data_IF_393695365942
#
_entry.id   IF_393695365942
#
_cell.length_a   1.000
_cell.length_b   1.000
_cell.length_c   1.000
_cell.angle_alpha   90.00
_cell.angle_beta   90.00
_cell.angle_gamma   90.00
#
_symmetry.space_group_name_H-M   'P 1'
#
loop_
_entity.id
_entity.type
_entity.pdbx_description
1 polymer ?
#
# COMPACT_ATOMS: atom_id res chain seq x y z
N UNK A 1 -9.11 -0.10 21.50
CA UNK A 1 -8.96 0.17 20.17
C UNK A 1 -7.33 0.94 19.86
N UNK A 2 -6.51 -0.06 19.15
CA UNK A 2 -4.95 0.58 19.57
C UNK A 2 -5.40 1.33 17.92
N UNK A 3 -5.14 3.04 18.71
CA UNK A 3 -4.88 4.14 17.37
C UNK A 3 -4.44 3.91 16.64
N UNK A 4 -4.80 3.56 15.19
CA UNK A 4 -3.85 3.88 13.87
C UNK A 4 -3.87 5.41 13.98
N UNK A 5 -2.25 5.39 14.06
CA UNK A 5 -1.60 6.44 14.57
C UNK A 5 -2.00 7.32 13.00
N UNK A 6 -2.35 8.70 13.03
CA UNK A 6 -2.82 9.56 11.95
C UNK A 6 -0.99 9.73 11.44
N UNK A 7 -0.93 9.26 10.29
CA UNK A 7 0.36 9.70 9.47
C UNK A 7 -0.30 11.50 8.85
N UNK A 8 1.20 12.53 9.10
CA UNK A 8 1.11 13.66 7.90
C UNK A 8 1.45 13.54 6.56
N UNK A 9 0.47 12.88 5.99
CA UNK A 9 0.71 12.45 4.22
C UNK A 9 1.67 13.41 3.48
N UNK A 10 2.10 14.32 3.99
CA UNK A 10 2.94 15.67 3.51
C UNK A 10 4.14 15.58 3.67
N UNK A 11 4.25 14.92 4.83
CA UNK A 11 5.68 14.92 5.67
C UNK A 11 6.59 13.84 4.77
N UNK A 12 7.47 13.86 4.06
CA UNK A 12 8.59 12.83 3.78
C UNK A 12 9.02 11.76 4.01
N UNK A 13 9.91 12.30 5.73
CA UNK A 13 10.22 12.01 6.20
C UNK A 13 9.64 10.94 7.45
N UNK A 14 8.15 11.24 7.25
CA UNK A 14 7.26 10.68 8.37
C UNK A 14 6.98 9.34 7.28
N UNK A 15 6.64 10.15 6.05
CA UNK A 15 6.52 9.03 5.32
C UNK A 15 6.93 7.45 5.00
N UNK A 16 8.31 8.44 4.72
CA UNK A 16 9.21 6.96 4.34
C UNK A 16 9.59 6.23 5.66
N UNK A 17 9.69 6.42 6.83
CA UNK A 17 9.71 5.86 7.68
C UNK A 17 8.70 4.89 8.13
N UNK A 18 7.52 5.01 7.69
CA UNK A 18 6.01 4.31 7.54
C UNK A 18 6.29 3.23 6.95
N UNK A 19 6.79 3.60 5.41
CA UNK A 19 6.82 2.57 4.36
C UNK A 19 7.79 1.69 4.78
N UNK A 20 9.16 2.15 5.43
CA UNK A 20 10.55 1.43 6.05
C UNK A 20 9.98 0.46 6.82
N UNK A 21 9.01 0.65 8.21
CA UNK A 21 8.40 0.05 9.48
C UNK A 21 7.51 -0.96 8.43
N UNK A 22 6.74 -0.45 7.69
CA UNK A 22 5.86 -1.59 7.07
C UNK A 22 6.81 -2.65 5.79
N UNK A 23 7.85 -2.11 5.44
CA UNK A 23 8.47 -3.47 4.89
C UNK A 23 8.75 -4.08 5.57
N UNK A 24 9.71 -3.88 6.80
CA UNK A 24 10.09 -4.31 7.99
C UNK A 24 9.26 -5.31 8.08
N UNK A 25 7.91 -5.04 9.18
CA UNK A 25 7.16 -5.95 9.45
C UNK A 25 6.69 -6.72 8.48
N UNK A 26 6.70 -6.70 6.99
CA UNK A 26 5.86 -7.59 6.40
C UNK A 26 7.59 -9.22 6.54
N UNK A 27 8.56 -8.27 6.31
CA UNK A 27 9.52 -9.15 6.30
C UNK A 27 9.54 -10.27 7.39
N UNK A 28 9.88 -9.34 9.11
CA UNK A 28 9.33 -10.44 9.78
C UNK A 28 8.13 -11.24 9.96
N UNK A 29 7.05 -10.82 9.51
CA UNK A 29 6.25 -11.59 9.77
C UNK A 29 6.06 -12.86 10.20
N UNK A 30 4.93 -13.47 10.74
CA UNK A 30 4.66 -15.01 11.22
C UNK A 30 4.26 -15.36 10.34
N UNK A 31 5.26 -16.29 9.99
CA UNK A 31 4.76 -17.31 8.61
C UNK A 31 5.73 -16.98 7.01
N UNK A 32 6.07 -15.93 7.39
CA UNK A 32 6.97 -15.82 5.98
C UNK A 32 7.74 -16.31 5.97
N UNK A 33 7.90 -16.80 4.99
CA UNK A 33 8.94 -17.73 4.01
C UNK A 33 9.94 -17.16 2.80
N UNK A 34 10.60 -16.77 2.27
CA UNK A 34 10.72 -15.98 1.24
C UNK A 34 9.92 -14.75 0.95
N UNK A 35 9.40 -14.92 -0.60
CA UNK A 35 8.31 -14.12 -0.95
C UNK A 35 7.15 -15.08 -0.85
N UNK A 36 6.41 -15.98 0.43
CA UNK A 36 5.42 -16.39 0.26
C UNK A 36 5.16 -15.97 1.53
N UNK A 37 4.18 -15.96 1.79
CA UNK A 37 3.25 -15.92 3.55
C UNK A 37 2.08 -16.92 3.58
N UNK A 38 2.58 -17.76 4.42
CA UNK A 38 1.69 -18.95 5.15
C UNK A 38 0.56 -18.48 5.98
N UNK A 39 -0.65 -18.12 5.63
CA UNK A 39 -2.00 -17.99 6.80
C UNK A 39 -2.26 -19.28 7.34
N UNK A 40 -2.42 -19.44 8.83
CA UNK A 40 -3.05 -20.20 9.84
C UNK A 40 -4.12 -20.91 8.92
N UNK A 41 -4.42 -22.36 9.00
CA UNK A 41 -5.85 -22.80 8.77
C UNK A 41 -7.02 -22.97 9.58
N UNK A 42 -6.86 -21.78 10.07
CA UNK A 42 -7.83 -21.38 11.43
C UNK A 42 -8.48 -19.99 11.07
N UNK A 43 -9.32 -19.83 11.43
CA UNK A 43 -9.24 -18.33 11.09
C UNK A 43 -10.12 -17.99 10.27
N UNK A 44 -10.37 -16.68 9.57
CA UNK A 44 -10.94 -15.68 8.27
C UNK A 44 -9.90 -15.29 7.53
N UNK A 45 -10.21 -15.75 6.50
CA UNK A 45 -9.22 -14.70 5.45
C UNK A 45 -9.98 -13.81 4.54
N UNK A 46 -9.92 -13.07 4.02
CA UNK A 46 -10.54 -11.69 3.27
C UNK A 46 -9.67 -11.72 1.98
N UNK A 47 -9.85 -12.00 0.73
CA UNK A 47 -8.99 -11.76 0.00
C UNK A 47 -9.78 -10.73 -1.25
N UNK A 48 -9.18 -10.10 -1.08
CA UNK A 48 -10.07 -8.96 -1.94
C UNK A 48 -9.48 -8.56 -3.70
N UNK A 49 -9.97 -8.52 -4.95
CA UNK A 49 -9.60 -7.90 -5.97
C UNK A 49 -9.15 -6.56 -5.88
N UNK A 50 -8.83 -5.71 -7.42
CA UNK A 50 -8.23 -4.98 -7.92
C UNK A 50 -8.84 -4.03 -6.78
N UNK A 51 -7.83 -3.01 -6.29
CA UNK A 51 -8.09 -1.52 -5.15
C UNK A 51 -8.56 -0.81 -5.81
N UNK A 52 -7.28 -0.20 -6.97
CA UNK A 52 -7.10 0.97 -7.77
C UNK A 52 -6.99 1.88 -6.75
N UNK A 53 -6.58 2.51 -5.99
CA UNK A 53 -6.31 3.93 -5.59
C UNK A 53 -7.97 3.95 -4.60
N UNK A 54 -8.48 3.37 -4.90
CA UNK A 54 -10.30 3.51 -4.52
C UNK A 54 -10.57 3.45 -2.59
N UNK A 55 -10.56 4.63 -1.90
CA UNK A 55 -10.47 4.85 -0.48
C UNK A 55 -11.67 4.44 0.27
N UNK A 56 -12.82 4.78 -0.87
CA UNK A 56 -14.23 4.07 -0.29
C UNK A 56 -14.31 2.44 0.11
N UNK A 57 -13.50 1.86 -1.33
CA UNK A 57 -13.61 0.27 -1.36
C UNK A 57 -12.67 -0.10 0.21
N UNK A 58 -11.35 0.57 -0.06
CA UNK A 58 -10.56 0.11 0.98
C UNK A 58 -11.36 0.11 2.44
N UNK A 59 -11.79 1.76 2.77
CA UNK A 59 -12.39 1.66 4.00
C UNK A 59 -13.84 0.74 4.30
N UNK A 60 -14.25 -0.07 3.44
CA UNK A 60 -15.15 -0.71 3.51
C UNK A 60 -14.21 -2.05 3.42
N UNK A 61 -13.39 -2.51 3.19
CA UNK A 61 -13.04 -3.96 3.01
C UNK A 61 -12.30 -4.02 4.46
N UNK A 62 -11.72 -2.91 5.03
CA UNK A 62 -10.60 -2.97 6.44
C UNK A 62 -12.07 -3.27 7.44
N UNK A 63 -13.23 -2.39 6.89
CA UNK A 63 -14.27 -2.65 7.93
C UNK A 63 -14.76 -3.70 8.32
N UNK A 64 -14.90 -5.05 6.72
CA UNK A 64 -15.08 -5.99 7.00
C UNK A 64 -14.30 -7.15 7.61
N UNK A 65 -12.75 -6.92 7.16
CA UNK A 65 -11.80 -7.73 7.72
C UNK A 65 -11.98 -8.02 9.00
N UNK A 66 -11.67 -6.98 9.83
CA UNK A 66 -12.61 -7.03 10.94
C UNK A 66 -11.32 -7.60 11.75
N UNK A 67 -9.82 -7.10 11.49
CA UNK A 67 -8.57 -7.46 12.13
C UNK A 67 -8.57 -7.15 13.22
N UNK A 68 -9.20 -6.12 14.05
CA UNK A 68 -9.23 -5.67 15.56
C UNK A 68 -10.39 -6.97 16.52
N UNK A 69 -10.97 -7.92 15.81
CA UNK A 69 -11.48 -9.12 16.41
C UNK A 69 -10.62 -10.27 16.93
N UNK A 70 -9.76 -10.27 16.30
CA UNK A 70 -8.98 -11.38 16.09
C UNK A 70 -7.92 -11.68 16.02
N UNK A 71 -6.55 -12.42 16.15
CA UNK A 71 -5.45 -12.61 15.18
C UNK A 71 -5.37 -13.51 14.37
N UNK A 72 -6.40 -14.00 14.08
CA UNK A 72 -7.22 -15.37 12.97
C UNK A 72 -7.78 -14.49 11.72
N UNK A 73 -8.03 -13.02 11.92
CA UNK A 73 -8.38 -13.02 11.09
C UNK A 73 -7.72 -11.87 10.08
N UNK A 74 -7.56 -12.52 8.80
CA UNK A 74 -6.43 -12.06 7.59
C UNK A 74 -6.87 -11.58 6.29
N UNK A 75 -6.54 -10.36 6.20
CA UNK A 75 -6.57 -9.61 4.98
C UNK A 75 -5.52 -9.19 3.98
N UNK A 76 -5.78 -10.13 2.50
CA UNK A 76 -5.13 -10.23 1.54
C UNK A 76 -5.57 -9.04 0.25
N UNK A 77 -4.40 -7.90 0.32
CA UNK A 77 -4.63 -6.89 -0.92
C UNK A 77 -4.13 -6.71 -2.03
N UNK A 78 -5.06 -6.78 -3.01
CA UNK A 78 -3.88 -6.52 -4.27
C UNK A 78 -4.56 -5.33 -4.98
N UNK A 79 -3.08 -4.76 -6.16
CA UNK A 79 -3.79 -3.89 -7.16
C UNK A 79 -3.98 -2.51 -6.35
N UNK A 80 -3.34 -2.22 -5.69
CA UNK A 80 -3.18 -0.82 -4.49
C UNK A 80 -3.04 0.46 -5.46
N UNK A 81 -2.37 0.68 -6.30
CA UNK A 81 -1.90 2.04 -6.99
C UNK A 81 -2.71 1.78 -8.31
N UNK A 82 -2.22 3.20 -8.92
CA UNK A 82 -2.79 3.36 -10.74
C UNK A 82 -4.31 3.59 -10.35
N UNK A 83 -5.56 4.43 -9.81
CA UNK A 83 -6.36 4.41 -10.25
C UNK A 83 -6.84 5.71 -11.25
N UNK A 84 -8.10 5.46 -11.39
CA UNK A 84 -8.89 6.10 -12.74
C UNK A 84 -8.76 7.48 -12.25
N UNK A 85 -8.60 7.73 -11.23
CA UNK A 85 -8.84 9.56 -10.57
C UNK A 85 -7.50 9.81 -10.44
N UNK A 86 -7.03 10.70 -11.47
CA UNK A 86 -6.03 11.86 -11.33
C UNK A 86 -6.38 13.09 -10.51
N UNK A 87 -5.27 13.81 -9.91
CA UNK A 87 -5.48 15.27 -9.40
C UNK A 87 -4.73 15.84 -10.22
N UNK A 88 -4.91 16.67 -10.70
CA UNK A 88 -4.52 17.80 -11.47
C UNK A 88 -3.53 17.22 -12.53
N UNK A 89 -4.32 16.22 -13.13
CA UNK A 89 -3.30 15.44 -14.29
C UNK A 89 -2.48 14.47 -13.43
N UNK A 90 -1.65 14.50 -12.33
CA UNK A 90 -1.12 12.94 -11.72
C UNK A 90 -1.82 11.98 -10.89
N UNK A 91 -1.00 10.95 -10.61
CA UNK A 91 -0.99 9.97 -9.81
C UNK A 91 -1.12 9.92 -8.48
N UNK A 92 -2.36 10.32 -7.68
CA UNK A 92 -1.72 9.86 -5.97
C UNK A 92 -1.68 9.08 -5.51
N UNK A 93 -1.74 7.95 -6.38
CA UNK A 93 -2.19 6.69 -5.65
C UNK A 93 -1.01 6.02 -4.51
N UNK A 94 0.55 7.17 -4.38
CA UNK A 94 1.12 6.93 -3.45
C UNK A 94 0.29 6.99 -1.85
N UNK A 95 -0.37 7.81 -1.74
CA UNK A 95 -1.30 7.92 -0.37
C UNK A 95 -2.16 6.72 0.05
N UNK A 96 -2.18 5.84 -1.43
CA UNK A 96 -2.85 4.28 -0.51
C UNK A 96 -2.16 3.40 -0.10
N UNK A 97 -0.35 3.48 -0.96
CA UNK A 97 0.75 2.88 -0.12
C UNK A 97 0.68 3.05 1.45
N UNK A 98 0.78 4.65 1.67
CA UNK A 98 0.69 4.94 3.13
C UNK A 98 -0.75 4.48 3.73
N UNK A 99 -2.06 4.15 3.57
CA UNK A 99 -2.75 3.79 4.26
C UNK A 99 -2.54 2.31 4.67
N UNK A 100 -2.13 1.47 3.50
CA UNK A 100 -1.81 0.36 3.47
C UNK A 100 -0.79 -0.10 4.47
N UNK A 101 0.43 0.76 4.14
CA UNK A 101 1.90 0.66 5.28
C UNK A 101 1.34 0.83 6.25
N UNK A 102 0.33 1.90 6.79
CA UNK A 102 -0.21 2.21 8.00
C UNK A 102 -0.93 1.04 8.71
N UNK A 103 -1.53 0.43 8.04
CA UNK A 103 -2.67 -1.08 8.24
C UNK A 103 -1.37 -2.19 8.48
N UNK A 104 -0.42 -2.54 7.74
CA UNK A 104 0.21 -3.48 7.88
C UNK A 104 1.10 -3.18 9.44
N UNK A 105 1.59 -2.03 9.50
CA UNK A 105 2.10 -1.80 11.00
C UNK A 105 1.20 -2.06 12.18
N UNK A 106 -0.08 -1.78 11.95
CA UNK A 106 -0.61 -2.10 12.99
C UNK A 106 -1.47 -3.51 13.24
N UNK A 107 -0.96 -4.16 11.94
CA UNK A 107 -1.84 -5.76 11.86
C UNK A 107 -0.20 -6.22 11.10
N UNK A 108 0.65 -6.73 11.79
CA UNK A 108 1.47 -7.02 11.15
C UNK A 108 1.68 -8.63 10.46
N UNK A 109 0.75 -9.29 11.37
CA UNK A 109 0.65 -10.64 11.05
C UNK A 109 -0.49 -10.94 10.45
N UNK A 110 -1.32 -9.98 9.90
CA UNK A 110 -2.54 -10.04 9.57
C UNK A 110 -3.09 -9.51 8.10
N UNK A 111 -2.38 -8.42 7.78
CA UNK A 111 -2.19 -7.74 6.64
C UNK A 111 -1.34 -8.12 5.50
N UNK A 112 -1.40 -8.56 4.47
CA UNK A 112 -1.18 -9.10 3.45
C UNK A 112 -1.08 -8.69 2.09
N UNK A 113 -0.38 -7.10 1.73
CA UNK A 113 -0.53 -6.72 0.87
C UNK A 113 0.62 -7.94 -0.30
N UNK A 114 0.27 -7.64 -1.63
CA UNK A 114 0.68 -8.45 -2.81
C UNK A 114 0.81 -7.60 -3.96
N UNK A 115 2.05 -7.95 -4.63
CA UNK A 115 2.41 -7.42 -5.88
C UNK A 115 1.32 -7.71 -7.12
N UNK A 116 1.07 -7.16 -7.66
CA UNK A 116 0.06 -7.19 -8.60
C UNK A 116 0.90 -6.71 -9.51
N UNK A 117 0.26 -6.69 -10.91
CA UNK A 117 1.11 -6.07 -11.94
C UNK A 117 1.59 -4.46 -12.33
N UNK A 118 0.77 -3.97 -11.42
CA UNK A 118 0.76 -2.19 -11.48
C UNK A 118 1.67 -2.28 -10.57
N UNK A 119 1.55 -2.77 -9.53
CA UNK A 119 3.34 -2.48 -8.17
C UNK A 119 4.29 -2.74 -9.12
N UNK A 120 4.48 -3.87 -10.02
CA UNK A 120 5.61 -4.20 -10.21
C UNK A 120 6.23 -3.51 -11.79
N UNK A 121 5.22 -2.74 -12.24
CA UNK A 121 5.35 -2.01 -13.45
C UNK A 121 5.98 -0.64 -12.68
N UNK A 122 5.59 -0.34 -11.59
CA UNK A 122 6.07 0.67 -11.10
C UNK A 122 7.29 0.13 -10.60
N UNK A 123 7.78 -0.67 -9.62
CA UNK A 123 9.25 -1.03 -9.29
C UNK A 123 10.10 -1.00 -10.10
N UNK A 124 9.92 -1.65 -11.46
CA UNK A 124 10.17 -2.29 -12.56
C UNK A 124 10.55 -0.99 -13.93
N UNK A 125 9.79 0.39 -12.93
CA UNK A 125 10.06 1.58 -14.29
C UNK A 125 9.68 0.74 -15.51
N UNK A 126 8.84 0.12 -15.80
CA UNK A 126 8.71 -0.17 -17.47
C UNK A 126 7.13 0.26 -17.56
N UNK A 127 6.28 1.35 -18.03
CA UNK A 127 5.55 2.17 -18.63
C UNK A 127 4.45 1.18 -19.06
N UNK A 128 3.38 1.13 -18.03
CA UNK A 128 1.81 0.98 -19.01
C UNK A 128 1.28 2.10 -19.00
N UNK A 129 0.86 2.22 -20.45
CA UNK A 129 0.28 2.85 -21.06
C UNK A 129 -1.46 3.00 -20.59
N UNK A 130 -1.85 3.94 -19.80
CA UNK A 130 -2.87 4.03 -19.63
C UNK A 130 -3.42 5.59 -20.48
N UNK A 131 -4.52 5.12 -21.59
CA UNK A 131 -5.35 6.04 -22.22
C UNK A 131 -3.83 7.09 -22.99
N UNK A 132 -3.47 8.26 -22.64
CA UNK A 132 -3.00 9.21 -23.27
C UNK A 132 -1.50 9.61 -22.58
N UNK A 133 -1.23 8.54 -21.42
CA UNK A 133 -0.23 8.62 -20.49
C UNK A 133 0.35 7.72 -19.78
N UNK A 134 1.93 7.48 -19.85
CA UNK A 134 2.65 7.14 -18.71
C UNK A 134 2.03 6.49 -17.05
N UNK A 135 1.58 5.92 -16.87
CA UNK A 135 0.86 5.79 -15.36
C UNK A 135 2.08 6.01 -14.23
N UNK A 136 3.18 5.30 -14.66
CA UNK A 136 4.32 5.01 -13.92
C UNK A 136 5.05 6.70 -13.95
N UNK A 137 5.24 6.70 -14.75
CA UNK A 137 5.47 8.67 -15.05
C UNK A 137 4.51 9.54 -13.90
N UNK A 138 3.33 9.18 -14.46
CA UNK A 138 2.31 10.56 -13.52
C UNK A 138 2.34 9.75 -11.96
N UNK A 139 2.24 8.56 -11.46
CA UNK A 139 2.74 7.97 -9.95
C UNK A 139 3.97 8.98 -9.29
N UNK A 140 5.20 9.07 -10.38
CA UNK A 140 6.15 9.79 -10.28
C UNK A 140 6.25 11.66 -9.55
N UNK A 141 5.62 11.95 -10.64
CA UNK A 141 5.05 13.26 -10.91
C UNK A 141 4.20 13.95 -9.76
N UNK A 142 3.04 12.98 -9.22
CA UNK A 142 2.00 12.86 -7.83
C UNK A 142 3.14 12.89 -6.75
N UNK A 143 4.43 12.15 -6.60
CA UNK A 143 4.85 12.22 -5.61
C UNK A 143 5.82 13.43 -5.39
N UNK A 144 6.07 14.02 -6.51
CA UNK A 144 7.25 14.63 -6.76
C UNK A 144 6.35 16.29 -6.69
N UNK A 145 4.97 16.08 -7.05
CA UNK A 145 3.99 17.65 -6.86
C UNK A 145 4.23 17.46 -4.88
N UNK A 146 3.70 16.53 -4.60
CA UNK A 146 3.46 16.83 -2.76
C UNK A 146 4.96 17.28 -2.25
N UNK A 147 6.22 16.30 -2.23
CA UNK A 147 7.18 16.60 -1.53
C UNK A 147 8.34 17.25 -2.00
N UNK A 148 8.06 18.29 -3.30
CA UNK A 148 9.30 18.82 -4.08
C UNK A 148 10.71 18.06 -4.10
N UNK A 149 11.67 18.67 -3.80
CA UNK A 149 13.07 18.24 -3.70
C UNK A 149 13.19 17.06 -2.58
N UNK A 150 12.33 17.05 -1.63
CA UNK A 150 12.61 15.35 -1.28
C UNK A 150 11.27 14.48 -1.55
N UNK A 151 11.01 14.63 -2.55
CA UNK A 151 9.91 13.23 -3.85
C UNK A 151 11.53 11.94 -2.95
N UNK A 152 12.68 12.26 -3.87
CA UNK A 152 13.46 11.38 -3.73
C UNK A 152 13.60 10.01 -2.48
N UNK A 153 13.29 10.45 -1.35
CA UNK A 153 13.61 10.01 -0.04
C UNK A 153 12.59 9.00 -0.01
N UNK A 154 10.96 9.65 -0.40
CA UNK A 154 10.00 9.03 -0.37
C UNK A 154 9.65 7.89 -1.86
N UNK A 155 10.29 7.92 -2.80
CA UNK A 155 10.44 7.19 -3.73
C UNK A 155 11.34 5.65 -3.55
N UNK A 156 12.58 6.76 -2.92
CA UNK A 156 13.53 5.26 -2.50
C UNK A 156 12.74 4.53 -1.06
N UNK A 157 11.39 5.12 -0.24
CA UNK A 157 10.95 4.32 0.55
C UNK A 157 9.92 3.24 -0.39
N UNK A 158 9.58 3.69 -0.82
CA UNK A 158 8.44 3.00 -2.09
C UNK A 158 9.27 1.56 -3.06
N UNK A 159 10.35 1.91 -3.72
CA UNK A 159 11.17 0.61 -3.98
C UNK A 159 11.42 -0.53 -3.30
#
# INVERSE_FOLDING_TARGET
MTGVQTINMSDPSAVSSLLLRAAESMKTAKGRRGSTQHIPDKGKVLVTGDLHDNPFHYSKIVKIARLDRGVDHHLVLQEMIHGDKLIGGVDMSFRMLVRIATLVVAYPNQAHPILANHELSQLTRRGITKGSGNIVEMFIQGVEWVFGTKSDEVLCAID
#
